data_IF_705898265741
#
_entry.id   IF_705898265741
#
_cell.length_a   1.000
_cell.length_b   1.000
_cell.length_c   1.000
_cell.angle_alpha   90.00
_cell.angle_beta   90.00
_cell.angle_gamma   90.00
#
_symmetry.space_group_name_H-M   'P 1'
#
loop_
_entity.id
_entity.type
_entity.pdbx_description
1 polymer ?
#
# COMPACT_ATOMS: atom_id res chain seq x y z
N UNK A 1 6.15 -8.62 -29.43
CA UNK A 1 5.06 -7.91 -28.65
C UNK A 1 4.44 -8.57 -28.34
N UNK A 2 4.28 -8.78 -26.56
CA UNK A 2 4.13 -9.45 -25.33
C UNK A 2 2.78 -8.31 -24.99
N UNK A 3 1.45 -9.20 -25.60
CA UNK A 3 0.40 -8.44 -25.50
C UNK A 3 0.15 -8.07 -23.73
N UNK A 4 -0.22 -7.06 -23.64
CA UNK A 4 -0.51 -6.53 -21.81
C UNK A 4 -1.17 -7.15 -21.41
N UNK A 5 -1.25 -8.36 -19.94
CA UNK A 5 -2.14 -9.02 -19.21
C UNK A 5 -3.52 -7.91 -18.93
N UNK A 6 -4.38 -7.89 -19.86
CA UNK A 6 -5.58 -7.25 -19.65
C UNK A 6 -5.80 -6.90 -18.01
N UNK A 7 -5.49 -5.58 -17.30
CA UNK A 7 -5.34 -4.68 -16.21
C UNK A 7 -7.05 -5.09 -15.60
N UNK A 8 -7.34 -5.78 -14.78
CA UNK A 8 -8.76 -6.26 -14.07
C UNK A 8 -8.87 -5.45 -12.76
N UNK A 9 -9.16 -4.11 -12.75
CA UNK A 9 -9.12 -3.69 -11.68
C UNK A 9 -10.08 -4.36 -10.24
N UNK A 10 -9.89 -3.94 -9.18
CA UNK A 10 -10.77 -4.47 -8.24
C UNK A 10 -11.75 -3.93 -8.40
N UNK A 11 -13.15 -4.43 -7.83
CA UNK A 11 -14.10 -3.73 -7.60
C UNK A 11 -14.70 -3.14 -6.75
N UNK A 12 -14.94 -2.20 -6.55
CA UNK A 12 -15.78 -1.49 -5.39
C UNK A 12 -16.21 -2.65 -4.51
N UNK A 13 -16.73 -3.55 -4.48
CA UNK A 13 -17.12 -4.83 -3.66
C UNK A 13 -16.41 -5.12 -2.99
N UNK A 14 -15.28 -5.30 -3.87
CA UNK A 14 -14.06 -5.80 -3.11
C UNK A 14 -13.86 -5.45 -2.07
N UNK A 15 -13.47 -4.09 -1.54
CA UNK A 15 -13.29 -3.15 -0.99
C UNK A 15 -14.28 -2.56 0.41
N UNK A 16 -15.54 -2.80 -0.14
CA UNK A 16 -16.73 -2.62 0.58
C UNK A 16 -16.94 -3.68 1.70
N UNK A 17 -15.95 -4.36 2.45
CA UNK A 17 -15.39 -5.83 3.86
C UNK A 17 -14.86 -4.81 4.07
N UNK A 18 -14.88 -5.83 5.26
CA UNK A 18 -13.48 -5.49 6.75
C UNK A 18 -12.49 -5.60 6.20
N UNK A 19 -11.42 -4.42 7.09
CA UNK A 19 -10.50 -3.84 6.70
C UNK A 19 -8.80 -5.19 6.70
N UNK A 20 -9.39 -6.41 7.52
CA UNK A 20 -8.58 -7.05 7.67
C UNK A 20 -8.60 -8.09 6.94
N UNK A 21 -9.92 -8.32 6.33
CA UNK A 21 -10.58 -9.13 5.34
C UNK A 21 -9.70 -8.78 3.92
N UNK A 22 -10.37 -7.00 3.70
CA UNK A 22 -9.53 -6.88 2.51
C UNK A 22 -7.76 -6.55 2.54
N UNK A 23 -7.45 -6.68 4.27
CA UNK A 23 -5.47 -7.03 3.85
C UNK A 23 -4.92 -8.33 3.67
N UNK A 24 -5.73 -8.84 3.93
CA UNK A 24 -5.56 -11.05 3.48
C UNK A 24 -5.47 -11.00 2.04
N UNK A 25 -6.57 -10.22 1.34
CA UNK A 25 -6.91 -10.90 0.12
C UNK A 25 -5.93 -9.89 -0.82
N UNK A 26 -5.76 -8.86 -0.60
CA UNK A 26 -4.76 -7.69 -1.07
C UNK A 26 -3.50 -8.66 -1.28
N UNK A 27 -3.15 -9.36 -0.46
CA UNK A 27 -2.02 -10.27 -1.01
C UNK A 27 -1.73 -10.88 -2.01
N UNK A 28 -0.78 -11.04 -3.00
CA UNK A 28 -0.89 -11.46 -4.77
C UNK A 28 -1.71 -10.62 -5.28
N UNK A 29 -2.32 -9.35 -5.20
CA UNK A 29 -3.01 -8.68 -5.97
C UNK A 29 -1.51 -7.26 -6.73
N UNK A 30 -2.11 -6.45 -7.57
CA UNK A 30 -1.30 -5.86 -8.25
C UNK A 30 -1.72 -4.53 -8.09
N UNK A 31 -0.61 -3.92 -7.67
CA UNK A 31 -0.33 -2.10 -7.44
C UNK A 31 0.02 -1.87 -8.81
N UNK A 32 -0.64 -0.81 -10.05
CA UNK A 32 0.25 -0.30 -11.07
C UNK A 32 -0.24 1.06 -11.15
N UNK A 33 1.56 1.76 -11.47
CA UNK A 33 1.16 3.27 -11.50
C UNK A 33 1.63 3.34 -12.61
N UNK A 34 1.04 4.90 -13.56
CA UNK A 34 2.42 5.27 -14.14
C UNK A 34 2.94 6.40 -14.38
N UNK A 35 4.27 6.37 -14.74
CA UNK A 35 5.16 7.52 -14.12
C UNK A 35 5.63 7.66 -15.21
N UNK A 36 6.15 9.06 -15.52
CA UNK A 36 5.97 9.87 -16.80
C UNK A 36 5.89 8.65 -17.94
N UNK A 37 4.90 8.44 -18.49
CA UNK A 37 3.91 7.60 -19.59
C UNK A 37 4.90 6.45 -19.79
N UNK A 38 5.46 6.17 -18.31
CA UNK A 38 6.08 4.86 -18.34
C UNK A 38 4.93 4.14 -17.05
N UNK A 39 4.65 2.77 -17.54
CA UNK A 39 3.93 1.77 -16.51
C UNK A 39 4.79 1.31 -15.46
N UNK A 40 4.80 0.83 -14.59
CA UNK A 40 5.16 0.44 -13.48
C UNK A 40 4.31 -0.32 -12.47
N UNK A 41 4.73 -1.39 -12.32
CA UNK A 41 4.26 -2.31 -11.04
C UNK A 41 4.78 -3.37 -10.18
N UNK A 42 3.99 -3.81 -9.50
CA UNK A 42 4.19 -4.84 -8.26
C UNK A 42 3.19 -5.62 -7.57
N UNK A 43 3.39 -6.52 -7.35
CA UNK A 43 2.30 -7.50 -6.57
C UNK A 43 2.74 -7.48 -5.28
N UNK A 44 1.43 -7.36 -4.30
CA UNK A 44 1.51 -6.56 -2.53
C UNK A 44 2.09 -8.00 -2.11
N UNK A 45 2.75 -7.81 -1.61
CA UNK A 45 3.47 -9.18 -0.47
C UNK A 45 3.35 -8.88 1.04
N UNK A 46 2.66 -7.57 1.17
CA UNK A 46 2.41 -7.07 2.88
C UNK A 46 1.72 -5.69 2.86
N UNK A 47 0.95 -6.05 3.44
CA UNK A 47 -0.19 -5.34 4.03
C UNK A 47 -0.15 -4.82 5.87
N UNK A 48 -0.95 -3.54 5.83
CA UNK A 48 -1.80 -3.57 7.63
C UNK A 48 -3.09 -3.17 7.70
N UNK A 49 -4.03 -3.83 8.22
CA UNK A 49 -4.90 -3.54 8.76
C UNK A 49 -5.48 -2.22 9.71
N UNK A 50 -5.95 -1.47 9.30
CA UNK A 50 -6.59 -0.22 10.35
C UNK A 50 -8.17 -0.22 10.27
N UNK A 51 -8.84 -0.47 11.47
CA UNK A 51 -9.79 -0.80 11.56
C UNK A 51 -10.67 0.14 12.29
N UNK A 52 -10.62 1.53 12.17
CA UNK A 52 -11.42 2.71 12.21
C UNK A 52 -11.53 3.23 13.54
N UNK A 53 -12.47 3.16 13.94
CA UNK A 53 -12.83 4.21 15.02
C UNK A 53 -12.56 3.47 16.62
N UNK A 54 -12.51 2.41 16.79
CA UNK A 54 -11.78 1.39 17.61
C UNK A 54 -10.94 0.65 17.66
N UNK A 55 -10.27 0.95 16.87
CA UNK A 55 -8.36 0.79 16.61
C UNK A 55 -7.52 1.97 17.05
N UNK A 56 -6.84 1.92 18.44
CA UNK A 56 -6.23 2.72 19.04
C UNK A 56 -5.17 3.11 17.99
N UNK A 57 -4.56 2.10 16.99
CA UNK A 57 -3.20 2.83 16.36
C UNK A 57 -4.12 3.70 15.16
N UNK A 58 -5.23 3.39 14.65
CA UNK A 58 -5.32 3.67 13.47
C UNK A 58 -5.49 6.00 13.48
N UNK A 59 -5.49 6.25 12.05
CA UNK A 59 -5.28 7.69 12.42
C UNK A 59 -7.06 8.22 12.49
N UNK A 60 -7.95 7.51 12.10
CA UNK A 60 -8.97 7.80 12.50
C UNK A 60 -9.87 6.99 13.62
N UNK A 61 -8.64 6.60 15.04
CA UNK A 61 -9.44 6.27 15.79
C UNK A 61 -9.79 6.71 16.83
N UNK A 62 -11.01 6.98 17.47
CA UNK A 62 -12.05 7.47 18.33
C UNK A 62 -11.86 8.60 19.12
N UNK A 63 -10.80 8.59 19.76
CA UNK A 63 -9.69 9.89 20.56
C UNK A 63 -9.14 10.73 19.44
N UNK A 64 -9.26 10.56 18.07
CA UNK A 64 -8.81 11.64 17.16
C UNK A 64 -10.07 12.13 16.21
N UNK A 65 -11.03 11.39 16.15
CA UNK A 65 -12.25 11.64 14.86
C UNK A 65 -11.76 11.81 13.48
N UNK A 66 -12.82 12.73 13.20
CA UNK A 66 -12.39 13.08 11.89
C UNK A 66 -11.60 14.44 11.56
N UNK A 67 -10.43 14.43 10.85
CA UNK A 67 -9.56 15.86 10.54
C UNK A 67 -9.46 15.95 8.88
N UNK A 68 -9.08 17.07 8.73
CA UNK A 68 -8.82 17.28 7.34
C UNK A 68 -7.74 16.07 6.73
N UNK A 69 -6.64 15.87 7.28
CA UNK A 69 -5.86 14.56 7.05
C UNK A 69 -6.10 13.39 6.63
N UNK A 70 -7.70 12.87 7.22
CA UNK A 70 -7.50 11.55 7.76
C UNK A 70 -9.21 11.41 6.67
N UNK A 71 -9.81 12.79 6.20
CA UNK A 71 -10.54 12.86 5.43
C UNK A 71 -11.04 11.63 4.57
N UNK A 72 -10.67 11.68 3.52
CA UNK A 72 -10.20 10.51 2.68
C UNK A 72 -10.90 8.92 3.40
N UNK A 73 -9.99 8.60 4.60
CA UNK A 73 -10.41 7.23 5.06
C UNK A 73 -11.91 7.46 5.21
N UNK A 74 -12.99 8.16 5.35
CA UNK A 74 -14.28 8.57 5.66
C UNK A 74 -14.84 8.88 3.91
N UNK A 75 -14.09 8.04 3.09
CA UNK A 75 -14.65 8.24 1.42
C UNK A 75 -15.52 6.89 1.09
N UNK A 76 -15.99 6.51 -0.38
CA UNK A 76 -16.30 5.64 -0.62
C UNK A 76 -15.29 4.46 -0.43
N UNK A 77 -15.43 2.95 -0.49
CA UNK A 77 -14.42 2.05 -0.50
C UNK A 77 -13.70 1.92 -1.79
N UNK A 78 -12.31 1.51 -1.76
CA UNK A 78 -11.73 1.76 -3.34
C UNK A 78 -10.67 2.90 -3.62
N UNK A 79 -11.15 3.51 -2.66
CA UNK A 79 -10.28 5.23 -3.23
C UNK A 79 -8.66 4.96 -1.88
N UNK A 80 -7.85 5.76 -2.37
CA UNK A 80 -6.53 6.24 -1.92
C UNK A 80 -6.45 6.48 -0.62
N UNK A 81 -6.11 6.37 0.33
CA UNK A 81 -5.57 7.61 1.45
C UNK A 81 -3.99 7.34 1.19
N UNK A 82 -3.86 8.57 0.94
CA UNK A 82 -2.38 9.37 1.22
C UNK A 82 -1.97 10.17 1.77
N UNK A 83 -0.93 9.69 2.79
CA UNK A 83 -0.38 10.90 3.88
C UNK A 83 1.16 10.72 4.11
N UNK A 84 1.45 12.13 4.72
CA UNK A 84 2.90 11.76 4.99
C UNK A 84 3.39 10.98 6.17
N UNK A 85 4.30 10.60 6.63
CA UNK A 85 4.66 10.00 7.82
C UNK A 85 5.77 10.79 8.00
N UNK A 86 6.06 11.05 9.32
CA UNK A 86 7.11 11.78 9.85
C UNK A 86 7.53 13.18 8.80
N UNK A 87 6.65 13.99 7.92
CA UNK A 87 6.25 14.95 7.51
C UNK A 87 7.68 14.79 6.40
N UNK A 88 7.79 13.80 5.93
CA UNK A 88 8.78 13.40 4.79
C UNK A 88 8.45 11.97 3.95
N UNK A 89 7.97 11.15 4.13
CA UNK A 89 7.38 10.29 3.37
C UNK A 89 6.00 10.10 3.12
N UNK A 90 5.85 9.74 1.70
CA UNK A 90 4.12 9.13 2.00
C UNK A 90 4.10 8.05 1.54
N UNK A 91 2.91 7.67 2.34
CA UNK A 91 2.24 6.39 2.62
C UNK A 91 0.67 5.92 1.99
N UNK A 92 0.46 4.84 1.06
CA UNK A 92 -0.45 4.30 1.16
C UNK A 92 -1.34 3.57 1.34
N UNK A 93 -2.58 3.67 1.25
CA UNK A 93 -3.89 2.99 1.96
C UNK A 93 -5.10 2.66 1.06
N UNK A 94 -5.29 1.89 1.01
CA UNK A 94 -6.45 1.48 0.60
C UNK A 94 -8.00 1.47 1.57
N UNK A 95 -8.86 2.51 1.29
CA UNK A 95 -9.79 2.65 2.10
C UNK A 95 -11.08 1.61 1.71
N UNK A 96 -11.64 1.43 2.99
CA UNK A 96 -12.27 -0.46 2.82
C UNK A 96 -13.63 0.02 4.20
N UNK A 97 -14.61 -0.90 3.85
CA UNK A 97 -15.82 -0.74 4.33
C UNK A 97 -16.92 -0.25 3.85
N UNK A 98 -17.85 0.86 4.43
CA UNK A 98 -19.14 0.93 4.35
C UNK A 98 -18.41 2.59 4.25
N UNK A 99 -18.77 3.60 3.41
CA UNK A 99 -18.49 4.77 3.36
C UNK A 99 -19.43 5.59 4.37
N UNK A 100 -17.79 6.96 5.18
CA UNK A 100 -18.34 6.89 6.67
C UNK A 100 -17.61 6.43 7.50
N UNK A 101 -17.11 5.06 7.29
CA UNK A 101 -16.50 4.28 7.99
C UNK A 101 -15.27 4.04 7.99
N UNK A 102 -14.11 4.47 8.78
CA UNK A 102 -12.97 4.94 8.46
C UNK A 102 -11.84 3.87 8.20
N UNK A 103 -12.01 2.82 7.94
CA UNK A 103 -11.25 1.90 7.63
C UNK A 103 -10.38 1.68 6.55
N UNK A 104 -8.84 1.31 6.47
CA UNK A 104 -8.27 1.19 5.54
C UNK A 104 -7.30 0.19 5.55
N UNK A 105 -6.49 0.23 4.67
CA UNK A 105 -5.25 -1.11 4.59
C UNK A 105 -4.04 -0.14 4.08
N UNK A 106 -2.81 -0.15 4.85
CA UNK A 106 -1.91 0.34 3.86
C UNK A 106 -1.06 -0.42 3.18
N UNK A 107 -0.86 -0.18 2.27
CA UNK A 107 0.17 -1.43 1.50
C UNK A 107 1.69 -1.12 1.97
N UNK A 108 2.54 -2.02 2.14
CA UNK A 108 3.31 -2.00 2.72
C UNK A 108 4.72 -2.21 2.00
N UNK A 109 4.93 -3.35 1.49
CA UNK A 109 6.01 -3.76 0.41
C UNK A 109 4.80 -4.26 -0.94
N UNK A 110 6.04 -4.24 -2.04
CA UNK A 110 5.74 -5.19 -3.46
C UNK A 110 6.61 -5.90 -3.69
N UNK A 111 6.23 -7.12 -4.33
CA UNK A 111 7.13 -7.45 -5.36
C UNK A 111 7.59 -6.92 -6.57
N UNK A 112 8.35 -6.43 -7.43
CA UNK A 112 8.45 -5.75 -8.53
C UNK A 112 8.26 -6.38 -9.47
N UNK A 113 7.14 -5.86 -10.49
CA UNK A 113 7.36 -6.84 -12.02
C UNK A 113 7.31 -6.15 -13.21
N UNK A 114 7.02 -4.92 -13.12
CA UNK A 114 7.07 -4.36 -14.29
C UNK A 114 8.06 -2.83 -14.38
N UNK A 115 8.56 -1.92 -15.19
CA UNK A 115 9.24 -0.80 -14.54
C UNK A 115 10.34 -0.72 -13.85
N UNK A 116 10.66 -1.80 -13.45
CA UNK A 116 11.46 -1.46 -12.24
C UNK A 116 12.43 -0.92 -12.24
N UNK A 117 13.16 -0.63 -13.51
CA UNK A 117 14.66 0.35 -14.31
C UNK A 117 14.19 1.56 -13.54
N UNK A 118 12.37 2.42 -13.92
CA UNK A 118 12.14 3.60 -13.29
C UNK A 118 11.79 3.55 -12.12
N UNK A 119 11.35 2.36 -11.45
CA UNK A 119 11.57 2.56 -9.52
C UNK A 119 13.07 2.65 -9.36
N UNK A 120 14.15 1.72 -9.77
CA UNK A 120 15.37 2.27 -9.43
C UNK A 120 16.09 3.81 -9.69
N UNK A 121 15.81 4.31 -10.78
CA UNK A 121 15.79 6.12 -11.14
C UNK A 121 14.97 7.05 -10.02
N UNK A 122 14.10 6.45 -9.78
CA UNK A 122 13.67 7.09 -8.53
C UNK A 122 13.78 7.16 -7.48
N UNK A 123 14.05 5.57 -6.84
CA UNK A 123 14.45 5.12 -5.52
C UNK A 123 16.46 5.96 -5.33
N UNK A 124 17.12 6.37 -6.72
CA UNK A 124 18.71 6.74 -6.30
C UNK A 124 18.74 8.46 -5.84
N UNK A 125 17.29 9.23 -6.22
CA UNK A 125 16.90 10.14 -6.32
C UNK A 125 16.57 10.96 -4.63
N UNK A 126 16.17 10.23 -3.93
CA UNK A 126 15.99 9.88 -2.57
C UNK A 126 17.26 9.48 -1.81
N UNK A 127 17.84 10.67 -1.36
CA UNK A 127 18.80 10.58 -0.12
C UNK A 127 19.41 9.82 -0.05
N UNK A 128 20.72 8.60 -0.90
CA UNK A 128 21.60 7.93 -0.60
C UNK A 128 22.77 9.35 0.02
N UNK A 129 22.82 8.61 1.47
CA UNK A 129 23.87 9.48 1.84
C UNK A 129 25.53 9.35 1.12
N UNK A 130 26.28 10.84 0.81
CA UNK A 130 26.84 10.85 0.06
C UNK A 130 27.84 10.01 0.90
N UNK A 131 28.44 9.24 0.00
CA UNK A 131 29.23 8.11 0.81
C UNK A 131 29.29 6.59 0.28
N UNK A 132 28.22 6.36 -0.31
CA UNK A 132 28.07 4.69 -1.03
C UNK A 132 27.07 4.98 -1.52
N UNK A 133 27.40 5.23 -3.30
CA UNK A 133 26.51 4.88 -4.44
C UNK A 133 26.68 3.50 -5.07
N UNK A 134 26.51 2.51 -3.72
CA UNK A 134 26.52 1.26 -4.35
C UNK A 134 24.89 0.89 -5.03
N UNK A 135 24.47 -0.03 -5.96
CA UNK A 135 23.34 0.27 -6.29
C UNK A 135 22.48 -0.84 -5.39
N UNK A 136 21.45 0.27 -4.63
CA UNK A 136 20.76 -0.62 -3.87
C UNK A 136 20.29 -1.62 -4.25
N UNK A 137 19.97 -3.16 -3.54
CA UNK A 137 19.90 -4.37 -3.51
C UNK A 137 18.27 -4.11 -4.02
N UNK A 138 17.64 -5.19 -5.65
CA UNK A 138 16.53 -4.94 -5.60
C UNK A 138 14.98 -4.58 -4.27
N UNK A 139 15.76 -5.50 -3.48
CA UNK A 139 14.46 -6.03 -2.58
C UNK A 139 14.30 -3.87 -1.86
N UNK A 140 15.37 -3.47 -1.76
CA UNK A 140 14.66 -2.25 -1.25
C UNK A 140 14.24 -0.97 -2.03
N UNK A 141 13.74 -1.63 -3.30
CA UNK A 141 13.04 -0.89 -4.10
C UNK A 141 11.28 -0.55 -3.58
N UNK A 142 11.14 -1.42 -2.65
CA UNK A 142 9.41 -1.42 -2.56
C UNK A 142 9.61 -2.41 -1.52
N UNK A 143 10.06 -2.65 -0.57
CA UNK A 143 10.36 -3.58 1.15
C UNK A 143 10.19 -2.44 1.91
N UNK A 144 9.20 -1.96 2.09
CA UNK A 144 8.54 -0.52 2.85
C UNK A 144 7.57 0.69 2.30
N UNK A 145 6.67 0.80 2.43
CA UNK A 145 5.47 2.08 2.30
C UNK A 145 6.05 3.19 2.17
N UNK A 146 7.10 3.52 2.65
CA UNK A 146 7.78 5.20 1.99
C UNK A 146 8.65 4.77 0.60
N UNK A 147 9.21 3.71 0.82
CA UNK A 147 9.90 3.01 -0.61
C UNK A 147 9.02 2.95 -1.74
N UNK A 148 8.02 1.61 -1.63
CA UNK A 148 7.08 1.62 -2.63
C UNK A 148 6.39 2.74 -3.16
N UNK A 149 6.31 3.80 -2.29
CA UNK A 149 5.33 5.25 -2.66
C UNK A 149 6.30 6.14 -3.42
N UNK A 150 7.47 6.24 -3.15
CA UNK A 150 8.66 7.07 -3.82
C UNK A 150 9.17 5.70 -5.35
N UNK A 151 9.21 4.80 -5.01
CA UNK A 151 9.32 3.61 -6.43
C UNK A 151 7.92 4.00 -7.54
N UNK A 152 6.56 4.16 -7.13
CA UNK A 152 5.84 4.40 -7.57
C UNK A 152 5.10 5.37 -8.03
N UNK A 153 5.74 6.48 -7.81
CA UNK A 153 5.15 8.14 -7.73
C UNK A 153 4.05 8.42 -7.14
N UNK A 154 3.89 8.01 -5.60
CA UNK A 154 3.02 8.02 -4.92
C UNK A 154 3.41 9.38 -4.32
N UNK A 155 2.01 10.37 -3.83
CA UNK A 155 2.28 11.83 -3.48
C UNK A 155 0.91 11.81 -3.41
N UNK A 156 0.85 13.01 -2.24
CA UNK A 156 -0.56 13.56 -1.72
C UNK A 156 -1.58 13.97 -3.15
N UNK A 157 -1.77 14.07 -4.17
CA UNK A 157 -2.00 14.16 -5.16
C UNK A 157 -2.92 13.34 -5.57
N UNK A 158 -2.55 12.28 -4.79
CA UNK A 158 -3.48 10.37 -5.51
C UNK A 158 -4.44 10.59 -3.98
N UNK A 159 -4.39 11.48 -3.29
CA UNK A 159 -5.49 10.98 -1.81
C UNK A 159 -6.54 11.66 -2.49
N UNK A 160 -7.43 10.75 -2.19
CA UNK A 160 -9.12 10.48 -2.49
C UNK A 160 -9.04 10.03 -4.05
N UNK A 161 -8.49 9.74 -4.55
CA UNK A 161 -8.26 9.22 -5.94
C UNK A 161 -9.05 7.94 -5.85
N UNK A 162 -9.62 7.71 -6.75
CA UNK A 162 -10.32 6.06 -7.37
C UNK A 162 -8.98 4.74 -7.57
N UNK A 163 -9.04 3.56 -6.80
CA UNK A 163 -7.62 2.77 -7.23
C UNK A 163 -8.74 1.93 -7.97
N UNK A 164 -9.36 2.16 -9.10
CA UNK A 164 -10.05 1.46 -10.25
C UNK A 164 -9.17 2.21 -11.33
N UNK A 165 -8.93 3.47 -11.38
CA UNK A 165 -8.58 4.62 -12.47
C UNK A 165 -7.38 4.61 -12.57
N UNK A 166 -6.94 4.92 -13.84
CA UNK A 166 -5.33 5.36 -14.12
C UNK A 166 -4.87 6.73 -13.31
N UNK A 167 -4.21 7.34 -12.79
CA UNK A 167 -2.85 6.93 -13.25
C UNK A 167 -2.16 5.63 -11.87
N UNK A 168 -3.00 5.26 -10.91
CA UNK A 168 -3.45 4.55 -9.92
C UNK A 168 -4.29 3.43 -9.65
N UNK A 169 -3.97 2.63 -10.27
CA UNK A 169 -4.77 1.03 -10.06
C UNK A 169 -4.18 -0.15 -8.96
N UNK A 170 -4.98 -0.90 -7.94
CA UNK A 170 -5.27 -1.49 -7.81
C UNK A 170 -5.84 -2.84 -8.38
N UNK A 171 -5.20 -4.02 -9.57
CA UNK A 171 -5.66 -4.96 -10.04
C UNK A 171 -5.88 -6.08 -9.40
N UNK A 172 -6.68 -7.02 -9.96
CA UNK A 172 -6.27 -8.70 -9.18
C UNK A 172 -5.00 -9.28 -9.96
N UNK A 173 -4.33 -10.18 -9.03
CA UNK A 173 -3.32 -10.85 -9.26
C UNK A 173 -3.64 -12.25 -8.94
N UNK A 174 -2.63 -13.10 -8.70
CA UNK A 174 -2.77 -14.19 -7.89
C UNK A 174 -3.19 -14.49 -6.65
N UNK A 175 -4.96 -15.17 -6.50
CA UNK A 175 -4.93 -15.22 -5.12
C UNK A 175 -3.25 -16.01 -4.50
N UNK A 176 -3.51 -15.70 -2.92
CA UNK A 176 -2.50 -16.31 -2.06
C UNK A 176 -3.17 -17.22 -1.22
N UNK A 177 -2.49 -18.55 -1.24
CA UNK A 177 -3.18 -19.71 -0.47
C UNK A 177 -3.49 -19.07 1.15
N UNK A 178 -4.09 -19.61 1.91
CA UNK A 178 -4.31 -18.82 3.33
C UNK A 178 -3.10 -19.70 4.14
N UNK A 179 -2.90 -20.54 3.89
CA UNK A 179 -1.99 -21.36 4.76
C UNK A 179 -0.34 -20.63 4.32
N UNK A 180 0.28 -19.82 3.12
CA UNK A 180 1.37 -19.08 2.66
C UNK A 180 0.70 -17.46 3.69
N UNK A 181 -0.14 -17.21 4.45
CA UNK A 181 -0.21 -15.71 5.07
C UNK A 181 0.04 -15.78 5.83
N UNK A 182 1.13 -15.04 6.69
CA UNK A 182 1.29 -15.28 8.25
C UNK A 182 0.58 -13.21 8.58
N UNK A 183 0.25 -13.64 10.07
CA UNK A 183 -0.38 -12.21 10.97
C UNK A 183 0.82 -12.24 11.81
N UNK A 184 0.80 -10.62 12.19
CA UNK A 184 1.74 -10.16 13.28
C UNK A 184 1.86 -8.62 13.59
N UNK A 185 1.94 -8.57 14.99
CA UNK A 185 2.06 -7.75 15.10
C UNK A 185 1.97 -6.31 13.69
N UNK A 186 1.90 -5.24 14.23
CA UNK A 186 1.99 -4.00 12.98
C UNK A 186 3.66 -2.83 13.14
N UNK A 187 4.40 -2.84 12.30
CA UNK A 187 5.26 -2.01 12.81
C UNK A 187 4.77 -0.24 12.69
N UNK A 188 5.44 -0.15 13.48
CA UNK A 188 5.92 1.25 14.14
C UNK A 188 4.91 2.13 14.49
N UNK A 189 3.81 1.36 15.16
CA UNK A 189 2.80 1.48 15.95
C UNK A 189 3.09 1.57 17.45
N UNK A 190 2.70 2.53 18.07
CA UNK A 190 2.50 2.55 19.78
C UNK A 190 1.29 1.77 20.17
N UNK A 191 0.56 2.21 20.40
CA UNK A 191 -1.01 1.50 20.44
C UNK A 191 -1.27 0.40 19.82
N UNK A 192 -2.27 -0.59 20.48
CA UNK A 192 -2.52 -1.65 19.63
C UNK A 192 -1.64 -2.84 19.17
N UNK A 193 -0.05 -2.59 19.63
CA UNK A 193 1.09 -2.94 19.12
C UNK A 193 1.52 -4.08 19.11
N UNK A 194 0.59 -5.28 19.66
CA UNK A 194 0.33 -6.63 20.03
C UNK A 194 -0.81 -7.03 18.99
N UNK A 195 -1.54 -6.00 18.48
CA UNK A 195 -2.50 -6.80 17.76
C UNK A 195 -1.98 -7.72 16.33
N UNK A 196 -2.76 -8.60 15.89
CA UNK A 196 -1.92 -9.52 14.64
C UNK A 196 -2.73 -8.85 12.86
N UNK A 197 -2.51 -7.32 12.95
CA UNK A 197 -3.00 -6.91 12.28
C UNK A 197 -2.42 -6.49 10.53
N UNK A 198 -0.90 -7.03 11.14
CA UNK A 198 -0.03 -6.63 9.77
C UNK A 198 -0.39 -8.25 9.17
N UNK A 199 -0.28 -8.30 7.97
CA UNK A 199 -0.04 -9.74 6.80
C UNK A 199 0.35 -9.79 5.42
N UNK A 200 1.32 -10.66 5.78
CA UNK A 200 2.56 -10.93 4.76
C UNK A 200 2.72 -12.66 4.08
N UNK A 201 3.17 -12.02 2.93
CA UNK A 201 3.78 -13.67 2.20
C UNK A 201 4.84 -14.24 2.77
N UNK A 202 4.62 -15.49 3.64
CA UNK A 202 5.61 -16.06 4.18
C UNK A 202 6.55 -16.71 3.49
N UNK A 203 7.81 -16.25 3.96
CA UNK A 203 9.48 -16.55 3.30
C UNK A 203 8.95 -15.83 1.93
N UNK A 204 8.74 -14.59 1.45
CA UNK A 204 8.63 -13.81 0.59
C UNK A 204 10.11 -12.67 0.97
N UNK A 205 10.96 -12.57 -0.57
CA UNK A 205 12.35 -11.87 0.04
C UNK A 205 11.83 -10.09 0.43
N UNK A 206 10.72 -10.27 -0.49
CA UNK A 206 10.35 -8.69 -0.74
C UNK A 206 9.75 -8.31 0.50
N UNK A 207 9.25 -9.31 1.83
CA UNK A 207 8.67 -8.19 3.13
C UNK A 207 9.74 -7.57 3.19
N UNK A 208 9.27 -6.20 4.07
CA UNK A 208 9.66 -5.34 4.72
C UNK A 208 10.22 -5.62 6.05
N UNK A 209 11.37 -5.12 6.39
CA UNK A 209 11.66 -5.52 7.99
C UNK A 209 11.70 -3.95 8.73
#
# INVERSE_FOLDING_TARGET
MSGRPALRPLPPDFYARAADEVARDLLGAVLVSTVGGALVSGRIVETEAYLGPHDPASHAAERIGRTARNAAMFGPPGIAYVYRIYGLHWCLNAVTGEEGYPAAVLIRALEPLHGIEVMRRRRRRGRAPAGNAGVRPERELTAGPARLAEALAIDGSLNGHPLQDPPLVLAAGEPVHPAEVEAAPRIGVTRAADWPLRFFIRGNPWVSR
#
